data_IF_437526223432
#
_entry.id   IF_437526223432
#
_cell.length_a   1.000
_cell.length_b   1.000
_cell.length_c   1.000
_cell.angle_alpha   90.00
_cell.angle_beta   90.00
_cell.angle_gamma   90.00
#
_symmetry.space_group_name_H-M   'P 1'
#
loop_
_entity.id
_entity.type
_entity.pdbx_description
1 polymer ?
#
# COMPACT_ATOMS: atom_id res chain seq x y z
N UNK A 1 6.80 10.83 14.78
CA UNK A 1 6.96 11.87 15.01
C UNK A 1 5.79 12.50 16.20
N UNK A 2 5.43 13.16 17.21
CA UNK A 2 4.73 13.74 17.88
C UNK A 2 4.17 14.71 17.82
N UNK A 3 5.03 15.76 16.80
CA UNK A 3 5.13 17.05 17.02
C UNK A 3 5.93 17.76 15.30
N UNK A 4 5.47 18.93 14.52
CA UNK A 4 5.96 18.88 13.78
C UNK A 4 6.00 20.81 14.12
N UNK A 5 7.71 21.26 13.89
CA UNK A 5 7.42 22.41 14.07
C UNK A 5 7.82 23.58 13.18
N UNK A 6 7.32 24.50 13.63
CA UNK A 6 8.02 25.82 12.07
C UNK A 6 6.51 26.89 12.69
N UNK A 7 6.68 28.13 11.52
CA UNK A 7 5.46 28.48 11.44
C UNK A 7 4.87 29.13 9.97
N UNK A 8 5.95 29.29 9.18
CA UNK A 8 5.26 28.96 7.38
C UNK A 8 5.75 28.11 6.88
N UNK A 9 6.70 27.18 7.55
CA UNK A 9 7.45 25.98 6.65
C UNK A 9 8.00 25.36 7.96
N UNK A 10 7.78 23.72 7.96
CA UNK A 10 8.28 22.82 8.78
C UNK A 10 9.70 23.21 9.01
N UNK A 11 10.14 23.27 9.93
CA UNK A 11 11.59 23.85 10.53
C UNK A 11 12.56 22.41 11.28
N UNK A 12 11.40 21.64 11.81
CA UNK A 12 11.59 20.77 12.57
C UNK A 12 10.51 19.07 13.10
N UNK A 13 11.03 17.99 13.39
CA UNK A 13 9.84 17.10 13.93
C UNK A 13 10.19 16.81 15.58
N UNK A 14 9.51 16.48 16.35
CA UNK A 14 10.06 16.27 17.63
C UNK A 14 9.31 14.44 17.63
N UNK A 15 10.18 13.64 18.05
CA UNK A 15 9.62 12.03 18.34
C UNK A 15 10.09 12.01 19.51
N UNK A 16 9.37 10.64 19.50
CA UNK A 16 9.31 9.95 20.55
C UNK A 16 9.23 8.05 20.69
N UNK A 17 10.25 7.68 21.01
CA UNK A 17 9.69 5.99 21.14
C UNK A 17 8.54 5.78 21.66
N UNK A 18 7.81 4.79 20.99
CA UNK A 18 6.90 4.43 20.71
C UNK A 18 5.59 4.13 22.03
N UNK A 19 6.85 3.19 23.08
CA UNK A 19 6.18 2.84 24.52
C UNK A 19 6.79 3.98 25.02
N UNK A 20 6.72 5.25 25.00
CA UNK A 20 6.68 6.79 25.70
C UNK A 20 8.35 6.74 25.89
N UNK A 21 8.69 7.59 26.97
CA UNK A 21 10.71 7.99 27.19
C UNK A 21 10.47 9.01 26.77
N UNK A 22 11.77 9.40 26.52
CA UNK A 22 12.64 11.08 26.07
C UNK A 22 12.10 11.41 24.90
N UNK A 23 11.52 12.80 25.13
CA UNK A 23 11.61 13.56 23.37
C UNK A 23 12.55 13.85 23.00
N UNK A 24 12.97 13.80 21.51
CA UNK A 24 13.98 14.63 21.09
C UNK A 24 13.24 15.37 19.79
N UNK A 25 13.83 16.52 19.88
CA UNK A 25 13.54 17.21 18.14
C UNK A 25 14.76 17.07 17.21
N UNK A 26 14.60 16.98 16.07
CA UNK A 26 15.22 17.07 15.01
C UNK A 26 15.12 18.03 14.36
N UNK A 27 15.69 19.29 13.38
CA UNK A 27 15.76 20.17 12.72
C UNK A 27 15.42 19.37 11.89
N UNK A 28 14.32 19.71 10.56
CA UNK A 28 14.28 18.90 8.93
C UNK A 28 13.43 20.18 8.39
N UNK A 29 13.29 19.89 7.19
CA UNK A 29 12.66 21.05 6.02
C UNK A 29 11.42 20.57 5.82
N UNK A 30 11.64 19.00 5.79
CA UNK A 30 10.34 18.62 5.16
C UNK A 30 9.86 16.88 5.91
N UNK A 31 8.78 16.66 6.31
CA UNK A 31 8.30 15.32 6.85
C UNK A 31 7.37 14.82 5.86
N UNK A 32 8.10 13.32 5.38
CA UNK A 32 7.31 12.55 4.78
C UNK A 32 6.86 11.34 5.69
N UNK A 33 5.44 11.15 5.66
CA UNK A 33 4.49 10.29 6.13
C UNK A 33 4.01 9.32 5.24
N UNK A 34 4.56 7.76 5.62
CA UNK A 34 3.94 6.92 5.49
C UNK A 34 3.66 5.86 6.45
N UNK A 35 1.91 6.32 6.87
CA UNK A 35 1.56 5.12 7.57
C UNK A 35 0.55 3.58 6.54
N UNK A 36 0.91 3.19 5.99
CA UNK A 36 0.62 2.28 5.32
C UNK A 36 -0.55 2.83 4.19
N UNK A 37 -1.20 1.95 3.54
CA UNK A 37 -2.06 1.91 2.32
C UNK A 37 -3.78 1.40 2.94
N UNK A 38 -4.63 2.28 2.50
CA UNK A 38 -5.78 1.74 2.93
C UNK A 38 -6.28 1.50 1.03
N UNK A 39 -7.43 0.28 1.15
CA UNK A 39 -7.69 -0.52 -0.06
C UNK A 39 -8.78 0.80 -0.90
N UNK A 40 -9.07 1.28 -1.51
CA UNK A 40 -10.15 1.97 -2.30
C UNK A 40 -11.02 1.25 -2.57
N UNK A 41 -12.51 1.13 -1.69
CA UNK A 41 -13.42 0.58 -1.84
C UNK A 41 -14.52 1.30 -2.33
N UNK A 42 -14.46 1.97 -2.76
CA UNK A 42 -15.42 3.36 -2.68
C UNK A 42 -16.59 2.88 -4.09
N UNK A 43 -15.87 2.26 -5.14
CA UNK A 43 -16.93 1.63 -6.02
C UNK A 43 -17.73 0.49 -5.61
N UNK A 44 -16.94 -0.61 -4.86
CA UNK A 44 -17.38 -1.81 -4.32
C UNK A 44 -18.07 -1.41 -3.16
N UNK A 45 -18.10 -0.62 -2.92
CA UNK A 45 -19.66 0.07 -1.73
C UNK A 45 -20.86 0.83 -2.03
N UNK A 46 -20.36 0.93 -3.43
CA UNK A 46 -21.23 2.00 -4.27
C UNK A 46 -22.41 1.02 -5.05
N UNK A 47 -21.41 -0.46 -5.49
CA UNK A 47 -22.60 -1.28 -5.90
C UNK A 47 -23.42 -2.41 -4.86
N UNK A 48 -22.98 -1.71 -3.78
CA UNK A 48 -23.53 -2.33 -2.43
C UNK A 48 -23.44 -3.25 -1.76
N UNK A 49 -21.29 -3.92 -2.44
CA UNK A 49 -20.85 -5.09 -1.84
C UNK A 49 -20.31 -4.46 -0.13
N UNK A 50 -20.11 -5.87 0.53
CA UNK A 50 -20.12 -5.57 1.86
C UNK A 50 -18.21 -5.68 1.98
N UNK A 51 -17.86 -4.61 2.86
CA UNK A 51 -16.31 -4.67 3.15
C UNK A 51 -16.08 -5.77 4.27
N UNK A 52 -14.78 -6.46 4.32
CA UNK A 52 -14.86 -6.95 5.46
C UNK A 52 -13.38 -6.50 6.13
N UNK A 53 -13.50 -6.79 7.23
CA UNK A 53 -12.18 -6.80 8.11
C UNK A 53 -11.17 -7.52 7.96
N UNK A 54 -10.01 -7.89 7.17
CA UNK A 54 -8.83 -8.21 7.22
C UNK A 54 -7.94 -8.37 8.55
N UNK A 55 -7.90 -9.31 9.68
CA UNK A 55 -7.22 -9.26 10.58
C UNK A 55 -5.71 -9.50 10.40
N UNK A 56 -5.14 -9.64 9.25
CA UNK A 56 -3.89 -10.07 9.03
C UNK A 56 -2.99 -8.10 8.78
N UNK A 57 -3.72 -7.95 7.68
CA UNK A 57 -3.53 -6.34 7.17
C UNK A 57 -3.84 -5.75 8.04
N UNK A 58 -4.61 -5.38 8.51
CA UNK A 58 -5.67 -4.93 9.50
C UNK A 58 -6.00 -3.66 9.05
N UNK A 59 -6.57 -4.09 7.64
CA UNK A 59 -7.79 -2.98 6.62
C UNK A 59 -8.66 -3.54 6.22
N UNK A 60 -9.76 -2.82 6.01
CA UNK A 60 -11.20 -3.02 5.31
C UNK A 60 -10.77 -3.36 3.73
N UNK A 61 -11.64 -4.75 3.25
CA UNK A 61 -11.50 -5.38 2.05
C UNK A 61 -12.70 -5.26 1.81
N UNK A 62 -12.53 -5.79 0.19
CA UNK A 62 -14.05 -6.13 -0.47
C UNK A 62 -14.15 -7.43 0.02
N UNK A 63 -15.30 -7.89 0.67
CA UNK A 63 -16.33 -9.19 1.43
C UNK A 63 -16.94 -9.55 0.14
N UNK A 64 -18.31 -9.50 0.59
CA UNK A 64 -19.48 -10.25 -0.11
C UNK A 64 -19.59 -9.25 -1.45
N UNK A 65 -19.80 -9.70 -2.51
CA UNK A 65 -20.11 -9.12 -3.86
C UNK A 65 -21.54 -8.98 -3.72
N UNK A 66 -22.51 -7.68 -4.58
CA UNK A 66 -23.80 -7.84 -4.42
C UNK A 66 -23.81 -7.62 -6.11
N UNK A 67 -22.72 -7.50 -7.06
CA UNK A 67 -23.23 -7.59 -8.70
C UNK A 67 -21.90 -8.22 -9.23
N UNK A 68 -22.09 -8.30 -10.40
CA UNK A 68 -21.21 -9.47 -11.22
C UNK A 68 -19.97 -8.38 -11.68
N UNK A 69 -19.34 -8.45 -10.89
CA UNK A 69 -17.95 -7.87 -10.63
C UNK A 69 -16.59 -8.13 -9.56
N UNK A 70 -15.44 -7.76 -9.92
CA UNK A 70 -14.07 -8.29 -9.34
C UNK A 70 -13.24 -7.34 -9.13
N UNK A 71 -12.56 -6.85 -7.60
CA UNK A 71 -12.04 -6.26 -7.42
C UNK A 71 -10.28 -6.78 -7.62
N UNK A 72 -9.46 -5.82 -7.48
CA UNK A 72 -7.87 -6.45 -8.25
C UNK A 72 -7.21 -5.94 -7.63
N UNK A 73 -5.81 -6.26 -7.50
CA UNK A 73 -5.02 -5.72 -6.63
C UNK A 73 -5.02 -4.50 -5.68
N UNK A 74 -4.65 -3.57 -4.98
CA UNK A 74 -4.04 -2.74 -3.87
C UNK A 74 -5.75 -2.30 -3.06
N UNK A 75 -6.89 -2.57 -3.87
CA UNK A 75 -8.02 -2.23 -4.12
C UNK A 75 -8.96 -3.69 -3.57
N UNK A 76 -8.41 -4.65 -3.44
CA UNK A 76 -8.68 -6.00 -3.03
C UNK A 76 -7.89 -6.59 -2.01
N UNK A 77 -6.62 -5.45 -1.78
CA UNK A 77 -5.73 -5.92 -0.64
C UNK A 77 -4.37 -6.65 -0.74
N UNK A 78 -4.36 -7.10 -2.18
CA UNK A 78 -3.41 -7.50 -3.08
C UNK A 78 -2.24 -6.77 -2.77
N UNK A 79 -1.23 -6.87 -1.96
CA UNK A 79 0.44 -6.10 -1.84
C UNK A 79 1.03 -6.72 -2.74
N UNK A 80 2.30 -5.58 -4.05
CA UNK A 80 3.36 -6.06 -4.56
C UNK A 80 2.70 -6.29 -5.93
N UNK A 81 3.25 -5.94 -6.67
CA UNK A 81 3.20 -5.63 -8.45
C UNK A 81 3.18 -7.34 -9.08
N UNK A 82 4.05 -7.98 -8.78
CA UNK A 82 3.88 -9.77 -8.95
C UNK A 82 2.67 -9.81 -8.89
N UNK A 83 1.97 -9.93 -7.64
CA UNK A 83 0.88 -10.51 -7.35
C UNK A 83 -0.31 -9.83 -7.87
N UNK A 84 -0.03 -8.32 -7.94
CA UNK A 84 -1.37 -8.16 -8.24
C UNK A 84 -1.56 -8.46 -10.67
N UNK A 85 -0.25 -8.32 -10.85
CA UNK A 85 -0.79 -8.89 -12.43
C UNK A 85 -0.83 -10.14 -12.57
N UNK A 86 -0.85 -10.90 -11.94
CA UNK A 86 -1.16 -12.51 -11.61
C UNK A 86 -2.92 -12.78 -11.13
N UNK A 87 -2.79 -11.50 -10.48
CA UNK A 87 -4.57 -11.52 -9.75
C UNK A 87 -5.37 -11.27 -11.16
N UNK A 88 -4.51 -9.88 -11.49
CA UNK A 88 -5.45 -9.31 -13.03
C UNK A 88 -5.69 -10.23 -13.76
N UNK A 89 -4.48 -10.92 -14.41
CA UNK A 89 -5.63 -11.92 -15.20
C UNK A 89 -5.55 -13.14 -15.43
N UNK A 90 -6.31 -13.86 -13.57
CA UNK A 90 -6.89 -14.39 -13.71
C UNK A 90 -7.92 -14.04 -13.81
N UNK A 91 -8.06 -13.23 -12.87
CA UNK A 91 -9.75 -12.49 -12.97
C UNK A 91 -10.42 -12.14 -14.41
N UNK A 92 -9.53 -11.35 -14.85
CA UNK A 92 -9.72 -10.91 -16.33
C UNK A 92 -9.98 -12.10 -17.32
N UNK A 93 -9.19 -13.59 -16.83
CA UNK A 93 -9.39 -14.74 -18.31
C UNK A 93 -11.06 -15.52 -17.37
N UNK A 94 -10.85 -15.25 -16.49
CA UNK A 94 -12.51 -15.56 -15.65
C UNK A 94 -13.52 -14.76 -16.05
N UNK A 95 -13.82 -13.63 -16.17
CA UNK A 95 -14.42 -12.93 -16.50
C UNK A 95 -14.60 -13.29 -18.31
N UNK A 96 -13.62 -13.14 -19.10
CA UNK A 96 -13.82 -13.97 -20.32
C UNK A 96 -14.68 -14.87 -20.50
N UNK A 97 -14.21 -15.87 -20.09
CA UNK A 97 -15.09 -17.21 -19.58
C UNK A 97 -16.37 -17.11 -19.47
N UNK A 98 -16.66 -16.73 -18.49
CA UNK A 98 -18.43 -16.42 -17.96
C UNK A 98 -18.97 -15.80 -18.82
N UNK A 99 -18.38 -15.04 -19.80
CA UNK A 99 -19.40 -14.26 -20.96
C UNK A 99 -19.06 -14.92 -22.12
N UNK A 100 -18.76 -16.27 -22.60
CA UNK A 100 -18.92 -16.98 -23.36
C UNK A 100 -17.58 -16.28 -24.37
N UNK A 101 -16.15 -15.99 -24.09
CA UNK A 101 -15.38 -15.45 -24.95
C UNK A 101 -14.41 -16.88 -25.19
N UNK A 102 -14.09 -17.61 -26.14
CA UNK A 102 -12.90 -17.66 -26.72
C UNK A 102 -11.31 -17.31 -26.06
N UNK A 103 -11.05 -18.04 -24.77
CA UNK A 103 -10.03 -17.25 -24.24
C UNK A 103 -8.78 -17.39 -24.95
N UNK A 104 -7.98 -16.83 -26.08
CA UNK A 104 -6.60 -16.66 -26.58
C UNK A 104 -5.71 -16.80 -25.52
N UNK A 105 -4.43 -16.77 -25.29
CA UNK A 105 -3.94 -17.08 -24.17
C UNK A 105 -3.28 -15.79 -23.78
N UNK A 106 -3.74 -14.73 -23.39
CA UNK A 106 -2.83 -13.22 -23.24
C UNK A 106 -1.62 -13.25 -22.79
N UNK A 107 -0.68 -12.52 -23.24
CA UNK A 107 0.97 -12.31 -23.39
C UNK A 107 0.80 -11.39 -22.16
N UNK A 108 1.00 -12.58 -20.65
CA UNK A 108 1.25 -11.70 -19.32
C UNK A 108 2.56 -11.16 -19.65
N UNK A 109 2.55 -10.14 -19.32
CA UNK A 109 4.12 -9.00 -19.11
C UNK A 109 5.07 -9.73 -18.19
N UNK A 110 6.07 -9.43 -18.56
CA UNK A 110 7.10 -9.77 -17.41
C UNK A 110 7.24 -8.80 -16.36
N UNK A 111 7.06 -9.02 -15.02
CA UNK A 111 7.13 -8.27 -13.76
C UNK A 111 9.11 -8.71 -13.24
N UNK A 112 9.05 -6.99 -13.69
CA UNK A 112 10.74 -7.09 -12.69
C UNK A 112 10.15 -5.96 -11.55
N UNK A 113 9.97 -6.40 -10.04
CA UNK A 113 9.99 -5.58 -9.28
C UNK A 113 11.43 -5.44 -8.19
N UNK A 114 11.57 -4.43 -8.18
CA UNK A 114 12.93 -4.32 -7.58
C UNK A 114 12.45 -3.69 -5.71
N UNK A 115 11.05 -3.70 -5.58
CA UNK A 115 11.74 -3.23 -3.80
C UNK A 115 9.90 -4.10 -3.74
N UNK A 116 10.20 -4.47 -2.27
CA UNK A 116 8.95 -5.29 -1.82
C UNK A 116 8.82 -4.41 -0.25
N UNK A 117 8.24 -4.18 0.05
CA UNK A 117 7.75 -3.39 1.37
C UNK A 117 7.79 -4.38 2.28
N UNK A 118 8.74 -4.84 3.33
CA UNK A 118 8.86 -5.56 4.52
C UNK A 118 7.91 -4.23 5.78
N UNK A 119 6.75 -4.63 6.47
CA UNK A 119 7.01 -4.12 7.58
C UNK A 119 7.60 -3.19 8.49
N UNK A 120 8.26 -2.47 8.04
CA UNK A 120 9.45 -1.90 8.38
C UNK A 120 9.54 -0.14 8.27
N UNK A 121 10.24 0.48 8.97
CA UNK A 121 10.78 2.37 8.65
C UNK A 121 10.99 2.48 7.19
N UNK A 122 10.24 3.38 6.31
CA UNK A 122 10.49 3.54 5.05
C UNK A 122 11.84 4.76 5.30
N UNK A 123 12.61 4.65 5.26
CA UNK A 123 13.51 5.24 5.19
C UNK A 123 15.36 5.22 5.80
N UNK A 124 15.29 3.93 6.42
CA UNK A 124 16.47 2.95 6.92
C UNK A 124 17.07 1.98 5.63
N UNK A 125 17.50 2.63 4.97
CA UNK A 125 18.77 1.57 4.02
C UNK A 125 19.39 1.03 5.37
N UNK A 126 20.11 -0.23 4.80
CA UNK A 126 21.12 -0.39 5.88
C UNK A 126 21.88 -0.62 5.55
N UNK A 127 22.47 0.34 6.69
CA UNK A 127 24.00 1.12 7.15
C UNK A 127 24.09 2.87 6.92
N UNK A 128 22.35 3.44 6.96
CA UNK A 128 22.21 4.78 6.75
C UNK A 128 22.68 5.43 8.33
N UNK A 129 23.64 5.76 8.77
CA UNK A 129 24.27 6.88 9.52
C UNK A 129 23.99 8.06 9.54
N UNK A 130 24.38 8.90 10.41
CA UNK A 130 24.56 10.34 10.17
C UNK A 130 25.42 11.27 9.23
N UNK A 131 26.61 9.91 8.46
CA UNK A 131 27.23 10.33 8.27
C UNK A 131 27.16 9.96 6.57
N UNK A 132 26.50 9.20 6.28
CA UNK A 132 26.74 8.21 4.77
C UNK A 132 25.32 8.82 4.44
N UNK A 133 26.04 8.90 3.12
CA UNK A 133 25.02 9.59 1.74
C UNK A 133 24.69 7.91 1.01
N UNK A 134 23.30 7.51 0.60
CA UNK A 134 22.76 6.62 -0.03
C UNK A 134 21.68 7.33 -1.01
N UNK A 135 22.06 7.07 -2.40
CA UNK A 135 21.33 7.65 -3.40
C UNK A 135 20.17 6.47 -3.31
N UNK A 136 18.99 7.07 -3.27
CA UNK A 136 17.72 6.22 -3.12
C UNK A 136 17.70 5.50 -4.86
#
# INVERSE_FOLDING_TARGET
VIRAGGKLRVSSMTVQPKNGGGERTIPVDAILMSAGWTPSVHLFSQSRGKVAFNDETKRFVPGAYAQDCVSVGACNGTDGLSATIDEAYAAGAKAAKDVGANTARGNKPKVDASESWSRGMLGAAPGAGSDTTVKA
#
